data_IF_645043489363
#
_entry.id   IF_645043489363
#
_cell.length_a   1.000
_cell.length_b   1.000
_cell.length_c   1.000
_cell.angle_alpha   90.00
_cell.angle_beta   90.00
_cell.angle_gamma   90.00
#
_symmetry.space_group_name_H-M   'P 1'
#
loop_
_entity.id
_entity.type
_entity.pdbx_description
1 polymer ?
#
# COMPACT_ATOMS: atom_id res chain seq x y z
N UNK A 1 -1.32 5.21 -1.61
CA UNK A 1 0.05 5.82 -2.63
C UNK A 1 0.92 4.90 -1.87
N UNK A 2 2.16 5.23 -2.76
CA UNK A 2 3.62 4.62 -2.34
C UNK A 2 3.87 5.02 -0.24
N UNK A 3 4.57 3.80 0.43
CA UNK A 3 4.78 3.99 1.68
C UNK A 3 3.09 4.15 2.08
N UNK A 4 2.28 4.29 2.01
CA UNK A 4 0.92 4.03 2.65
C UNK A 4 1.07 2.20 3.23
N UNK A 5 0.20 2.52 4.45
CA UNK A 5 0.14 0.73 4.82
C UNK A 5 -0.59 0.06 3.93
N UNK A 6 0.12 -1.14 4.09
CA UNK A 6 -0.86 -2.31 3.25
C UNK A 6 -2.02 -3.25 3.85
N UNK A 7 -2.80 -2.52 3.24
CA UNK A 7 -4.11 -3.11 3.59
C UNK A 7 -4.78 -4.28 2.61
N UNK A 8 -5.04 -5.42 3.14
CA UNK A 8 -5.20 -6.94 2.10
C UNK A 8 -6.97 -6.53 1.64
N UNK A 9 -7.63 -6.04 1.96
CA UNK A 9 -8.70 -5.65 1.74
C UNK A 9 -9.33 -4.87 0.92
N UNK A 10 -8.07 -3.94 0.44
CA UNK A 10 -8.37 -2.77 -0.67
C UNK A 10 -6.61 -2.92 -1.71
N UNK A 11 -5.80 -3.72 -1.15
CA UNK A 11 -4.64 -3.79 -1.94
C UNK A 11 -4.34 -5.43 -2.31
N UNK A 12 -3.70 -6.19 -3.63
CA UNK A 12 -3.24 -7.26 -3.95
C UNK A 12 -1.74 -7.28 -3.72
N UNK A 13 -1.19 -7.91 -3.09
CA UNK A 13 0.28 -7.81 -2.57
C UNK A 13 1.06 -8.64 -3.96
N UNK A 14 1.10 -8.36 -5.13
CA UNK A 14 2.16 -9.63 -5.99
C UNK A 14 3.57 -9.43 -6.25
N UNK A 15 4.11 -8.60 -4.70
CA UNK A 15 5.50 -8.82 -4.62
C UNK A 15 5.89 -8.43 -3.63
N UNK A 16 6.72 -9.31 -2.51
CA UNK A 16 6.88 -8.68 -1.18
C UNK A 16 8.67 -9.32 -0.84
N UNK A 17 9.18 -8.42 -0.56
CA UNK A 17 10.00 -7.92 -0.16
C UNK A 17 10.53 -7.67 1.01
N UNK A 18 11.21 -8.14 2.48
CA UNK A 18 11.12 -8.22 3.90
C UNK A 18 10.79 -9.16 4.58
N UNK A 19 10.88 -9.26 6.09
CA UNK A 19 10.01 -10.12 7.49
C UNK A 19 9.12 -9.79 7.77
N UNK A 20 8.04 -8.81 6.88
CA UNK A 20 6.31 -8.84 6.99
C UNK A 20 6.05 -7.64 8.85
N UNK A 21 7.07 -7.64 8.94
CA UNK A 21 6.86 -6.30 10.40
C UNK A 21 6.20 -5.04 10.55
N UNK A 22 6.41 -4.57 9.26
CA UNK A 22 5.57 -3.30 9.15
C UNK A 22 5.43 -3.35 7.33
N UNK A 23 4.17 -4.34 6.53
CA UNK A 23 4.41 -3.85 5.66
C UNK A 23 3.17 -2.69 5.31
N UNK A 24 4.18 -2.10 3.80
CA UNK A 24 3.67 -0.82 3.14
C UNK A 24 3.99 -0.99 2.19
N UNK A 25 2.68 -0.49 1.45
CA UNK A 25 3.10 0.00 -0.43
C UNK A 25 4.92 0.32 -0.76
N UNK A 26 5.20 -0.51 -1.20
CA UNK A 26 6.90 -0.14 -1.98
C UNK A 26 6.54 0.47 -3.28
N UNK A 27 5.52 -0.13 -4.04
CA UNK A 27 5.16 0.37 -5.35
C UNK A 27 4.07 0.38 -5.65
N UNK A 28 3.00 1.01 -6.48
CA UNK A 28 1.86 0.64 -6.85
C UNK A 28 2.02 0.13 -8.84
N UNK A 29 2.22 -0.88 -9.12
CA UNK A 29 1.94 -1.66 -10.74
C UNK A 29 0.53 -1.57 -11.18
N UNK A 30 -0.59 -1.22 -10.07
CA UNK A 30 -1.56 -1.14 -11.10
C UNK A 30 -2.89 -0.33 -9.68
N UNK A 31 -3.12 0.96 -10.65
CA UNK A 31 -3.94 1.37 -9.22
C UNK A 31 -5.17 0.48 -8.75
N UNK A 32 -6.05 0.27 -7.80
CA UNK A 32 -6.83 0.07 -7.27
C UNK A 32 -8.33 0.41 -7.75
N UNK A 33 -9.64 0.38 -7.73
CA UNK A 33 -10.80 1.76 -7.69
C UNK A 33 -11.95 0.78 -6.46
N UNK A 34 -12.00 2.00 -5.88
CA UNK A 34 -13.43 1.77 -4.95
C UNK A 34 -14.30 2.48 -5.61
N UNK A 35 -15.59 2.39 -4.77
CA UNK A 35 -16.48 3.36 -5.51
C UNK A 35 -17.88 3.03 -4.26
N UNK A 36 -17.56 4.33 -3.48
CA UNK A 36 -17.99 4.29 -1.97
C UNK A 36 -17.16 2.96 -0.84
N UNK A 37 -17.92 2.01 -0.56
CA UNK A 37 -17.44 1.07 0.39
C UNK A 37 -16.95 -0.71 -0.59
N UNK A 38 -17.14 -0.48 -2.17
CA UNK A 38 -17.49 -1.15 -2.38
C UNK A 38 -15.84 -1.44 -3.32
N UNK A 39 -15.60 -2.18 -3.32
CA UNK A 39 -13.91 -2.48 -3.88
C UNK A 39 -14.53 -2.94 -5.02
N UNK A 40 -14.15 -2.48 -6.30
CA UNK A 40 -14.27 -2.45 -7.69
C UNK A 40 -13.15 -3.34 -8.03
N UNK A 41 -11.81 -2.71 -7.94
CA UNK A 41 -10.31 -3.78 -7.97
C UNK A 41 -10.01 -3.55 -6.86
N UNK A 42 -9.00 -4.69 -6.76
CA UNK A 42 -7.69 -3.91 -5.52
C UNK A 42 -6.84 -3.79 -6.24
N UNK A 43 -5.80 -3.06 -6.02
CA UNK A 43 -4.44 -2.07 -6.28
C UNK A 43 -3.42 -3.46 -6.11
N UNK A 44 -2.75 -3.62 -7.51
CA UNK A 44 -1.72 -4.32 -7.35
C UNK A 44 -0.41 -3.29 -7.10
N UNK A 45 0.38 -4.39 -5.69
CA UNK A 45 1.47 -3.22 -5.36
C UNK A 45 2.42 -4.29 -5.23
N UNK A 46 3.60 -3.79 -4.89
CA UNK A 46 4.85 -4.80 -3.86
C UNK A 46 4.75 -3.75 -2.92
N UNK A 47 4.86 -4.95 -2.20
CA UNK A 47 4.77 -4.35 -0.63
C UNK A 47 6.78 -4.78 0.40
N UNK A 48 7.10 -3.75 1.10
CA UNK A 48 8.03 -3.87 1.82
C UNK A 48 8.19 -3.54 3.38
N UNK A 49 8.75 -3.74 4.13
CA UNK A 49 9.14 -2.97 5.21
C UNK A 49 9.16 -1.92 5.52
N UNK A 50 8.32 -0.96 6.02
CA UNK A 50 8.71 0.33 6.90
C UNK A 50 10.31 0.45 7.38
N UNK A 51 11.00 1.29 6.92
CA UNK A 51 11.84 1.86 7.60
C UNK A 51 11.39 2.28 8.55
N UNK A 52 12.01 2.52 10.23
CA UNK A 52 12.09 3.30 11.02
C UNK A 52 11.83 4.16 11.05
N UNK A 53 10.67 4.90 11.09
CA UNK A 53 10.72 6.45 11.08
C UNK A 53 10.89 7.25 9.38
N UNK A 54 9.33 7.24 9.03
CA UNK A 54 8.70 8.28 9.04
C UNK A 54 7.22 8.67 8.05
N UNK A 55 6.75 8.62 9.50
CA UNK A 55 5.33 8.61 9.16
C UNK A 55 5.57 10.57 8.87
N UNK A 56 5.36 10.84 7.85
CA UNK A 56 5.07 12.47 6.93
C UNK A 56 4.49 12.29 5.83
N UNK A 57 3.24 11.80 5.82
CA UNK A 57 2.50 12.24 4.63
C UNK A 57 1.89 13.37 4.75
N UNK A 58 2.72 14.23 4.36
CA UNK A 58 2.21 16.14 4.80
C UNK A 58 1.34 16.35 3.42
N UNK A 59 -0.05 16.34 4.10
CA UNK A 59 -1.60 16.55 3.00
C UNK A 59 -1.37 17.81 2.60
N UNK A 60 -0.73 18.62 2.08
CA UNK A 60 -0.68 20.33 1.70
C UNK A 60 -0.48 20.70 0.34
N UNK A 61 -1.55 20.58 -0.49
CA UNK A 61 -1.63 21.48 -1.54
C UNK A 61 -3.15 21.39 -2.45
#
# INVERSE_FOLDING_TARGET
>A
AEGEEFDPALHEAVQHEGDGSNPVIGNVMRKGYKLGEQVLRHAMVGVVDAAPADQNAESDQ
#
